data_IF_889204511569
#
_entry.id   IF_889204511569
#
_cell.length_a   1.000
_cell.length_b   1.000
_cell.length_c   1.000
_cell.angle_alpha   90.00
_cell.angle_beta   90.00
_cell.angle_gamma   90.00
#
_symmetry.space_group_name_H-M   'P 1'
#
loop_
_entity.id
_entity.type
_entity.pdbx_description
1 polymer ?
#
# COMPACT_ATOMS: atom_id res chain seq x y z
N UNK A 1 -8.69 4.49 6.28
CA UNK A 1 -9.22 3.44 4.94
C UNK A 1 -7.87 3.77 4.01
N UNK A 2 -8.13 4.83 3.49
CA UNK A 2 -7.49 5.56 1.89
C UNK A 2 -5.64 5.70 2.33
N UNK A 3 -5.55 6.57 3.67
CA UNK A 3 -3.79 6.26 4.25
C UNK A 3 -3.27 4.86 4.24
N UNK A 4 -3.99 3.70 4.72
CA UNK A 4 -3.24 2.35 5.23
C UNK A 4 -2.97 1.69 4.38
N UNK A 5 -4.08 1.33 2.78
CA UNK A 5 -3.48 1.25 1.40
C UNK A 5 -2.26 1.47 1.14
N UNK A 6 -2.42 2.60 0.74
CA UNK A 6 -1.16 3.65 0.47
C UNK A 6 0.25 3.71 1.19
N UNK A 7 0.21 3.63 2.55
CA UNK A 7 1.35 3.22 3.41
C UNK A 7 1.76 1.98 3.16
N UNK A 8 1.41 0.75 2.86
CA UNK A 8 1.57 -0.58 2.84
C UNK A 8 2.32 -1.06 1.53
N UNK A 9 1.17 -0.57 0.34
CA UNK A 9 1.94 -0.69 -1.07
C UNK A 9 3.28 0.39 -0.73
N UNK A 10 3.09 1.86 -0.92
CA UNK A 10 4.50 2.38 -0.99
C UNK A 10 5.59 1.80 -0.51
N UNK A 11 5.20 1.09 1.21
CA UNK A 11 6.35 0.64 1.87
C UNK A 11 7.17 -0.82 1.11
N UNK A 12 6.41 -1.74 0.50
CA UNK A 12 6.68 -2.52 -0.15
C UNK A 12 7.76 -2.61 -1.14
N UNK A 13 7.09 -1.20 -1.98
CA UNK A 13 7.98 -1.27 -3.09
C UNK A 13 9.53 -0.44 -2.39
N UNK A 14 9.10 0.79 -1.65
CA UNK A 14 10.05 1.73 -1.40
C UNK A 14 11.51 0.19 -0.78
N UNK A 15 11.02 -0.90 0.43
CA UNK A 15 12.31 -1.49 1.01
C UNK A 15 12.93 -2.30 -0.41
N UNK A 16 12.19 -2.77 -1.89
CA UNK A 16 13.00 -3.74 -3.19
C UNK A 16 13.57 -2.36 -3.89
N UNK A 17 13.27 -0.91 -3.76
CA UNK A 17 13.56 0.09 -4.99
C UNK A 17 13.95 1.29 -4.25
N UNK A 18 14.61 1.18 -3.75
CA UNK A 18 15.32 2.74 -2.96
C UNK A 18 16.23 3.17 -4.32
N UNK A 19 16.68 2.65 -4.99
CA UNK A 19 17.59 3.03 -6.06
C UNK A 19 17.41 3.17 -7.33
N UNK A 20 16.03 2.74 -8.30
CA UNK A 20 15.72 3.08 -9.56
C UNK A 20 14.38 3.68 -9.64
N UNK A 21 13.57 4.18 -8.61
CA UNK A 21 12.99 5.71 -9.30
C UNK A 21 13.26 6.97 -8.91
N UNK A 22 13.10 7.53 -10.12
CA UNK A 22 13.20 9.25 -10.71
C UNK A 22 13.05 10.26 -9.27
N UNK A 23 13.43 10.96 -8.72
CA UNK A 23 13.42 12.18 -7.51
C UNK A 23 11.81 12.64 -7.75
N UNK A 24 12.00 13.30 -9.38
CA UNK A 24 10.55 14.01 -9.52
C UNK A 24 9.40 12.98 -9.97
N UNK A 25 9.39 11.44 -10.27
CA UNK A 25 8.78 10.93 -10.15
C UNK A 25 8.27 10.30 -8.47
N UNK A 26 8.36 11.34 -7.40
CA UNK A 26 8.32 10.28 -6.29
C UNK A 26 7.37 11.04 -5.68
N UNK A 27 6.32 12.11 -6.22
CA UNK A 27 4.82 12.26 -6.27
C UNK A 27 4.05 11.19 -7.69
N UNK A 28 4.66 11.38 -8.56
CA UNK A 28 4.48 10.42 -9.78
C UNK A 28 4.02 8.69 -9.22
N UNK A 29 4.93 8.01 -8.54
CA UNK A 29 5.13 7.02 -7.99
C UNK A 29 3.67 6.57 -6.65
N UNK A 30 3.93 8.01 -6.01
CA UNK A 30 3.11 7.70 -4.82
C UNK A 30 1.41 7.41 -5.59
N UNK A 31 1.20 8.79 -6.76
CA UNK A 31 0.19 8.67 -7.17
C UNK A 31 -0.08 7.52 -7.87
N UNK A 32 1.08 6.48 -8.87
CA UNK A 32 0.53 5.12 -9.41
C UNK A 32 0.30 4.75 -8.42
N UNK A 33 1.16 4.36 -6.95
CA UNK A 33 0.55 3.59 -5.89
C UNK A 33 -1.16 3.56 -5.81
N UNK A 34 -1.43 4.98 -5.28
CA UNK A 34 -2.65 5.45 -5.05
C UNK A 34 -3.75 4.81 -6.13
N UNK A 35 -3.46 5.15 -7.31
CA UNK A 35 -3.85 4.80 -8.43
C UNK A 35 -4.58 3.08 -8.77
N UNK A 36 -3.26 2.48 -8.34
CA UNK A 36 -3.31 1.18 -8.40
C UNK A 36 -4.40 0.47 -7.59
N UNK A 37 -4.06 0.96 -6.19
CA UNK A 37 -4.72 0.67 -5.05
C UNK A 37 -6.53 1.10 -4.99
N UNK A 38 -6.60 2.00 -5.66
CA UNK A 38 -8.16 2.15 -6.25
C UNK A 38 -8.82 1.12 -7.29
N UNK A 39 -7.75 0.18 -8.10
CA UNK A 39 -8.46 -0.50 -8.85
C UNK A 39 -8.32 -1.74 -8.58
N UNK A 40 -6.98 -2.08 -7.56
CA UNK A 40 -7.36 -3.55 -6.82
C UNK A 40 -8.55 -3.58 -5.33
N UNK A 41 -8.47 -2.32 -4.67
CA UNK A 41 -9.50 -2.31 -3.85
C UNK A 41 -11.30 -2.04 -4.39
N UNK A 42 -10.97 -2.30 -6.07
CA UNK A 42 -12.44 -2.12 -6.69
C UNK A 42 -13.44 -0.59 -6.33
N UNK A 43 -12.45 0.18 -5.71
CA UNK A 43 -13.08 1.71 -5.85
C UNK A 43 -13.23 2.60 -6.97
N UNK A 44 -14.35 2.30 -7.61
CA UNK A 44 -14.76 2.70 -8.43
C UNK A 44 -14.69 4.70 -8.85
N UNK A 45 -13.35 4.65 -9.18
CA UNK A 45 -12.66 6.43 -9.25
C UNK A 45 -12.57 6.47 -10.97
N UNK A 46 -12.94 7.31 -11.74
CA UNK A 46 -12.28 7.32 -13.16
C UNK A 46 -10.78 7.87 -13.26
N UNK A 47 -10.02 7.73 -14.22
CA UNK A 47 -9.26 7.97 -14.13
C UNK A 47 -8.69 9.72 -14.27
N UNK A 48 -9.80 10.36 -14.80
CA UNK A 48 -9.72 11.86 -15.03
C UNK A 48 -10.48 12.21 -13.45
N UNK A 49 -11.46 11.50 -13.15
CA UNK A 49 -11.78 12.27 -11.64
C UNK A 49 -10.38 11.90 -10.46
N UNK A 50 -9.77 10.53 -10.70
CA UNK A 50 -8.45 10.21 -10.20
C UNK A 50 -7.37 11.94 -10.23
N UNK A 51 -6.98 12.32 -11.52
CA UNK A 51 -6.15 13.17 -11.52
C UNK A 51 -7.11 14.29 -11.46
N UNK A 52 -8.20 14.16 -11.56
CA UNK A 52 -8.72 15.84 -11.46
C UNK A 52 -8.91 16.69 -9.77
N UNK A 53 -8.15 15.67 -9.12
CA UNK A 53 -8.09 15.52 -7.56
C UNK A 53 -6.81 16.49 -7.36
N UNK A 54 -6.00 16.71 -8.19
CA UNK A 54 -4.31 17.11 -8.49
C UNK A 54 -4.71 18.80 -8.88
N UNK A 55 -4.09 19.87 -7.99
CA UNK A 55 -3.90 20.87 -8.38
C UNK A 55 -3.50 21.44 -9.19
N UNK A 56 -3.08 20.54 -10.46
CA UNK A 56 -2.28 20.96 -11.72
C UNK A 56 -3.18 21.44 -12.95
N UNK A 57 -2.99 21.98 -13.74
CA UNK A 57 -3.65 22.62 -15.09
C UNK A 57 -3.79 21.39 -15.91
N UNK A 58 -5.02 21.42 -16.59
CA UNK A 58 -5.37 20.16 -17.71
C UNK A 58 -4.51 19.26 -18.01
N UNK A 59 -3.50 20.23 -19.19
CA UNK A 59 -2.18 19.70 -19.99
C UNK A 59 -1.51 19.07 -18.79
N UNK A 60 -1.17 19.50 -17.53
CA UNK A 60 -0.32 18.71 -16.37
C UNK A 60 -1.17 17.13 -16.03
N UNK A 61 -1.99 17.34 -15.92
CA UNK A 61 -2.81 16.21 -15.22
C UNK A 61 -2.78 15.18 -16.12
N UNK A 62 -3.03 15.77 -18.04
CA UNK A 62 -3.19 14.85 -18.74
C UNK A 62 -1.62 14.15 -18.50
N UNK A 63 -0.50 14.51 -18.86
CA UNK A 63 0.93 13.97 -18.54
C UNK A 63 0.92 13.65 -17.44
N UNK A 64 0.69 13.67 -16.20
CA UNK A 64 0.63 13.26 -15.15
C UNK A 64 -0.36 11.38 -15.40
N UNK A 65 -1.15 11.60 -15.84
CA UNK A 65 -1.63 10.14 -15.82
C UNK A 65 -1.03 9.36 -17.83
N UNK A 66 -0.52 9.74 -18.17
CA UNK A 66 0.31 8.78 -18.89
C UNK A 66 1.76 8.19 -18.32
N UNK A 67 1.88 9.17 -17.77
CA UNK A 67 3.21 8.77 -16.22
C UNK A 67 2.45 8.23 -15.81
N UNK A 68 1.88 7.68 -15.14
CA UNK A 68 0.62 7.19 -14.12
C UNK A 68 0.41 5.63 -14.75
N UNK A 69 0.31 5.63 -16.24
CA UNK A 69 -0.31 4.48 -17.09
C UNK A 69 1.36 3.47 -17.27
N UNK A 70 2.38 4.86 -17.53
CA UNK A 70 3.62 3.94 -17.91
C UNK A 70 4.24 3.53 -16.73
N UNK A 71 3.94 3.68 -15.63
CA UNK A 71 4.18 2.95 -14.39
C UNK A 71 3.48 1.85 -13.80
N UNK A 72 2.35 2.14 -13.91
CA UNK A 72 1.41 1.25 -13.71
C UNK A 72 2.15 -0.39 -13.53
N UNK A 73 2.15 -1.02 -14.89
CA UNK A 73 3.01 -2.40 -15.21
C UNK A 73 4.64 -2.53 -14.71
N UNK A 74 5.11 -1.70 -14.40
CA UNK A 74 6.37 -1.76 -13.49
C UNK A 74 6.09 -2.08 -12.13
N UNK A 75 5.15 -1.34 -11.78
CA UNK A 75 5.07 -1.46 -9.93
C UNK A 75 3.93 -2.72 -9.78
N UNK A 76 3.11 -3.44 -10.90
CA UNK A 76 3.01 -4.29 -10.57
C UNK A 76 3.74 -5.50 -10.28
N UNK A 77 4.69 -5.27 -11.18
CA UNK A 77 5.97 -6.00 -11.20
C UNK A 77 7.21 -6.41 -10.27
N UNK A 78 7.05 -5.36 -9.80
CA UNK A 78 8.03 -4.93 -8.20
C UNK A 78 7.37 -5.47 -7.14
N UNK A 79 6.00 -5.26 -7.00
CA UNK A 79 5.34 -6.17 -6.10
C UNK A 79 4.64 -7.49 -5.91
N UNK A 80 5.59 -8.35 -6.79
CA UNK A 80 5.68 -9.60 -7.48
C UNK A 80 4.34 -10.25 -7.79
N UNK A 81 3.51 -9.27 -8.26
CA UNK A 81 1.87 -9.58 -9.11
C UNK A 81 1.15 -9.66 -6.95
N UNK A 82 1.41 -9.33 -6.18
CA UNK A 82 1.33 -9.61 -4.68
C UNK A 82 0.57 -8.38 -4.54
N UNK A 83 -0.41 -7.82 -4.90
CA UNK A 83 -2.20 -6.77 -5.22
C UNK A 83 -2.14 -6.81 -3.56
N UNK A 84 -2.78 -7.88 -2.91
CA UNK A 84 -4.02 -8.25 -2.23
C UNK A 84 -3.07 -7.80 -0.76
N UNK A 85 -3.69 -6.47 0.26
CA UNK A 85 -2.96 -5.92 1.15
C UNK A 85 -3.56 -6.42 2.40
N UNK A 86 -3.67 -7.48 3.36
CA UNK A 86 -4.56 -7.38 4.54
C UNK A 86 -4.36 -6.07 5.73
N UNK A 87 -5.36 -5.65 5.28
CA UNK A 87 -5.26 -4.08 6.86
C UNK A 87 -5.98 -4.30 7.39
N UNK A 88 -5.63 -3.79 8.61
CA UNK A 88 -5.72 -3.84 10.19
C UNK A 88 -7.42 -3.26 10.43
N UNK A 89 -7.93 -2.81 9.85
CA UNK A 89 -9.22 -2.36 10.03
C UNK A 89 -10.48 -3.16 10.04
N UNK A 90 -10.10 -3.84 9.03
CA UNK A 90 -11.39 -5.28 9.18
C UNK A 90 -10.68 -6.26 10.36
N UNK A 91 -9.87 -6.39 10.99
CA UNK A 91 -9.79 -7.10 12.01
C UNK A 91 -10.25 -6.72 13.05
N UNK A 92 -10.01 -4.77 13.06
CA UNK A 92 -10.30 -3.80 13.99
C UNK A 92 -11.93 -4.07 14.31
N UNK A 93 -12.53 -3.62 13.37
CA UNK A 93 -13.76 -3.85 13.69
C UNK A 93 -14.14 -4.99 13.84
N UNK A 94 -13.87 -6.28 14.03
CA UNK A 94 -14.10 -7.68 14.08
C UNK A 94 -13.96 -7.51 15.55
N UNK A 95 -13.22 -7.22 16.22
CA UNK A 95 -12.68 -7.64 17.65
C UNK A 95 -13.74 -6.11 18.44
N UNK A 96 -14.37 -5.00 17.73
CA UNK A 96 -15.12 -4.19 18.06
C UNK A 96 -16.53 -4.71 18.04
N UNK A 97 -17.11 -5.73 17.54
CA UNK A 97 -18.12 -6.60 17.38
C UNK A 97 -17.93 -7.73 18.50
N UNK A 98 -16.89 -8.16 18.84
CA UNK A 98 -16.41 -9.09 19.44
C UNK A 98 -16.36 -8.82 20.97
N UNK A 99 -15.97 -7.28 21.17
CA UNK A 99 -16.24 -6.51 22.77
C UNK A 99 -17.81 -6.32 22.79
N UNK A 100 -18.37 -5.96 21.77
CA UNK A 100 -19.95 -5.85 22.48
C UNK A 100 -20.62 -6.86 22.28
N UNK A 101 -20.33 -8.13 22.16
CA UNK A 101 -21.12 -9.08 22.06
C UNK A 101 -20.46 -10.24 23.25
N UNK A 102 -19.24 -10.46 23.65
CA UNK A 102 -18.95 -11.42 24.45
C UNK A 102 -17.99 -10.39 25.59
N UNK A 103 -17.76 -9.31 25.69
CA UNK A 103 -17.69 -8.55 26.80
C UNK A 103 -18.61 -7.64 27.29
N UNK A 104 -19.48 -7.93 28.49
CA UNK A 104 -20.14 -7.25 29.22
C UNK A 104 -19.73 -6.03 30.06
N UNK A 105 -18.58 -6.46 30.47
CA UNK A 105 -17.86 -5.65 31.16
C UNK A 105 -17.65 -4.35 30.89
N UNK A 106 -17.55 -3.97 29.50
CA UNK A 106 -17.54 -2.80 28.74
C UNK A 106 -18.48 -2.29 28.29
N UNK A 107 -19.40 -1.27 28.82
CA UNK A 107 -20.63 -0.96 28.68
C UNK A 107 -20.70 -0.26 27.09
N UNK A 108 -20.07 0.38 26.54
CA UNK A 108 -19.49 0.99 25.48
C UNK A 108 -18.02 0.98 24.61
N UNK A 109 -17.51 -0.06 23.89
CA UNK A 109 -17.00 -0.38 23.11
C UNK A 109 -16.48 0.82 22.45
N UNK A 110 -17.18 1.76 21.53
CA UNK A 110 -16.69 2.88 20.44
C UNK A 110 -16.13 3.92 21.69
N UNK A 111 -16.52 3.99 22.73
CA UNK A 111 -15.24 4.98 23.31
C UNK A 111 -14.03 5.07 23.16
N UNK A 112 -13.96 3.17 22.91
CA UNK A 112 -11.97 3.02 22.39
C UNK A 112 -11.71 3.55 21.15
N UNK A 113 -12.40 3.78 19.94
CA UNK A 113 -12.44 3.48 18.60
C UNK A 113 -11.99 5.35 18.31
N UNK A 114 -12.21 6.09 18.82
CA UNK A 114 -11.10 7.19 18.41
C UNK A 114 -9.54 7.23 18.97
N UNK A 115 -10.02 6.58 20.01
CA UNK A 115 -8.07 6.47 20.36
C UNK A 115 -7.40 5.64 19.83
N UNK A 116 -8.13 4.17 19.55
CA UNK A 116 -7.47 3.42 18.70
C UNK A 116 -7.14 3.56 17.16
N UNK A 117 -8.05 4.01 16.68
CA UNK A 117 -7.84 5.05 15.34
C UNK A 117 -6.89 5.97 15.38
N UNK A 118 -6.26 6.77 16.72
CA UNK A 118 -5.55 7.56 16.55
C UNK A 118 -4.34 6.88 16.52
N UNK A 119 -4.27 5.47 17.10
CA UNK A 119 -3.10 4.30 17.17
C UNK A 119 -2.83 4.12 15.68
N UNK A 120 -3.63 3.47 15.33
CA UNK A 120 -4.05 2.74 13.83
C UNK A 120 -3.16 4.00 13.06
N UNK A 121 -3.28 5.20 13.09
CA UNK A 121 -2.57 6.26 12.21
C UNK A 121 -1.09 6.55 12.55
N UNK A 122 -0.93 6.57 13.73
CA UNK A 122 0.88 6.55 13.97
C UNK A 122 1.03 5.00 13.75
N UNK A 123 1.06 3.77 13.60
CA UNK A 123 0.89 2.77 13.02
C UNK A 123 1.23 2.54 11.54
N UNK A 124 0.27 2.93 10.91
CA UNK A 124 0.67 3.21 9.49
C UNK A 124 2.14 4.25 9.38
N UNK A 125 2.55 5.49 10.43
CA UNK A 125 3.42 5.99 9.83
C UNK A 125 5.20 4.87 10.02
N UNK A 126 4.82 3.90 10.62
CA UNK A 126 5.61 2.94 10.95
C UNK A 126 5.82 1.92 10.04
N UNK A 127 6.94 0.61 10.19
CA UNK A 127 7.03 -0.39 9.48
C UNK A 127 6.36 -1.28 10.03
N UNK A 128 5.42 -0.86 10.82
CA UNK A 128 4.63 -2.32 11.65
C UNK A 128 4.02 -3.24 10.48
N UNK A 129 3.31 -2.56 9.64
CA UNK A 129 2.33 -3.17 8.97
C UNK A 129 3.47 -3.99 8.00
N UNK A 130 4.59 -4.32 7.58
CA UNK A 130 5.01 -4.84 7.15
C UNK A 130 5.92 -5.94 7.87
N UNK A 131 6.16 -5.74 9.35
CA UNK A 131 6.77 -6.70 10.70
C UNK A 131 5.17 -7.68 11.52
N UNK A 132 4.20 -7.18 11.49
CA UNK A 132 2.80 -7.29 12.36
C UNK A 132 1.80 -8.48 11.86
N UNK A 133 0.94 -9.11 11.75
CA UNK A 133 0.09 -9.56 11.37
C UNK A 133 -0.73 -8.34 11.85
N UNK A 134 -2.13 -7.98 10.85
CA UNK A 134 -3.11 -6.57 10.92
C UNK A 134 -3.52 -7.30 11.92
N UNK A 135 -4.38 -8.97 12.68
CA UNK A 135 -4.91 -8.97 13.83
C UNK A 135 -3.99 -8.57 15.19
N UNK A 136 -2.87 -8.79 15.19
CA UNK A 136 -2.02 -8.04 15.77
C UNK A 136 -2.06 -6.69 16.28
N UNK A 137 -2.02 -5.82 15.03
CA UNK A 137 -2.20 -4.59 14.91
C UNK A 137 -3.48 -4.25 15.32
N UNK A 138 -4.25 -4.73 14.99
CA UNK A 138 -5.79 -4.60 15.40
C UNK A 138 -6.01 -4.29 16.80
N UNK A 139 -5.60 -5.41 17.53
CA UNK A 139 -5.59 -6.22 18.59
C UNK A 139 -4.76 -4.77 19.80
N UNK A 140 -3.92 -4.89 19.23
CA UNK A 140 -3.02 -3.76 19.99
C UNK A 140 -3.38 -2.48 20.15
N UNK A 141 -4.29 -1.58 19.30
CA UNK A 141 -5.01 -0.46 19.03
C UNK A 141 -6.01 -0.48 20.22
N UNK A 142 -6.77 -1.54 20.14
CA UNK A 142 -7.87 -1.33 20.71
C UNK A 142 -7.25 -1.50 22.56
N UNK A 143 -6.23 -2.68 22.88
CA UNK A 143 -5.56 -2.72 23.97
C UNK A 143 -4.90 -1.70 24.95
N UNK A 144 -4.13 -0.90 24.06
CA UNK A 144 -3.61 0.39 24.76
C UNK A 144 -4.70 1.15 24.36
N UNK A 145 -5.62 1.66 23.53
CA UNK A 145 -6.49 2.40 23.98
C UNK A 145 -7.60 2.65 25.13
N UNK A 146 -8.27 1.10 25.43
CA UNK A 146 -8.58 0.82 26.92
C UNK A 146 -7.80 1.08 28.21
N UNK A 147 -6.31 0.40 28.12
CA UNK A 147 -5.42 0.88 28.77
C UNK A 147 -5.05 2.22 29.21
N UNK A 148 -5.45 2.99 27.96
CA UNK A 148 -5.48 4.74 28.41
C UNK A 148 -6.64 5.19 29.11
N UNK A 149 -8.02 4.21 28.64
CA UNK A 149 -8.86 4.78 29.02
C UNK A 149 -9.03 4.46 30.79
N UNK A 150 -7.98 3.75 30.98
CA UNK A 150 -7.80 2.72 32.65
C UNK A 150 -9.21 1.84 32.43
N UNK A 151 -9.11 1.23 31.72
CA UNK A 151 -9.72 -0.02 31.58
C UNK A 151 -9.16 -1.57 31.84
N UNK A 152 -8.88 -2.02 32.08
CA UNK A 152 -8.55 -3.54 32.22
C UNK A 152 -9.18 -4.76 31.38
N UNK A 153 -8.56 -5.27 30.20
CA UNK A 153 -9.55 -6.21 29.42
C UNK A 153 -8.30 -7.41 29.65
N UNK A 154 -7.74 -7.56 30.51
CA UNK A 154 -6.91 -8.79 30.87
C UNK A 154 -7.41 -10.06 30.63
N UNK A 155 -8.71 -10.26 30.89
CA UNK A 155 -10.08 -11.25 31.05
C UNK A 155 -10.88 -11.17 29.70
N UNK A 156 -10.81 -10.49 28.74
CA UNK A 156 -10.84 -10.36 27.57
C UNK A 156 -10.16 -11.20 26.92
N UNK A 157 -8.67 -11.08 26.92
CA UNK A 157 -7.89 -12.01 26.27
C UNK A 157 -7.87 -13.42 27.11
N UNK A 158 -8.25 -13.63 28.12
CA UNK A 158 -7.98 -14.79 28.85
C UNK A 158 -9.37 -15.38 28.67
N UNK A 159 -10.44 -14.86 28.54
CA UNK A 159 -11.51 -15.64 28.80
C UNK A 159 -12.65 -15.45 27.22
N UNK A 160 -12.47 -14.30 26.36
CA UNK A 160 -12.91 -14.87 24.80
C UNK A 160 -12.12 -14.96 23.84
N UNK A 161 -10.80 -14.68 24.15
CA UNK A 161 -10.11 -15.30 23.29
C UNK A 161 -9.21 -16.69 23.08
N UNK A 162 -9.81 -17.62 24.47
CA UNK A 162 -9.60 -18.62 24.78
C UNK A 162 -7.95 -19.22 25.04
N UNK A 163 -7.48 -18.13 25.09
CA UNK A 163 -5.71 -17.64 25.24
C UNK A 163 -5.19 -18.99 26.73
N UNK A 164 -6.07 -18.91 27.10
CA UNK A 164 -5.88 -19.48 28.90
C UNK A 164 -5.26 -20.59 28.60
N UNK A 165 -5.28 -21.58 27.62
CA UNK A 165 -5.27 -23.11 27.41
C UNK A 165 -4.25 -23.30 26.71
N UNK A 166 -3.10 -22.11 26.21
CA UNK A 166 -2.19 -21.49 25.26
C UNK A 166 -1.16 -20.77 26.08
N UNK A 167 -0.61 -21.01 26.70
CA UNK A 167 0.29 -19.88 27.46
C UNK A 167 1.64 -19.52 26.29
N UNK A 168 2.35 -20.20 25.34
CA UNK A 168 3.46 -19.69 24.62
C UNK A 168 2.63 -18.78 23.93
N UNK A 169 1.75 -19.20 23.17
CA UNK A 169 0.87 -18.03 22.24
C UNK A 169 0.81 -17.60 22.73
N UNK A 170 0.27 -17.08 24.11
CA UNK A 170 -0.18 -15.82 24.86
C UNK A 170 0.96 -14.97 24.69
N UNK A 171 2.42 -15.80 25.38
CA UNK A 171 3.67 -14.78 25.44
C UNK A 171 4.18 -14.70 24.43
N UNK A 172 4.17 -14.91 23.02
CA UNK A 172 4.58 -14.49 21.92
C UNK A 172 3.47 -13.21 21.30
N UNK A 173 2.26 -13.55 21.67
CA UNK A 173 0.91 -12.30 21.29
C UNK A 173 1.96 -11.35 21.98
N UNK A 174 1.99 -11.18 23.32
CA UNK A 174 2.29 -10.43 24.56
C UNK A 174 3.81 -9.51 24.11
N UNK A 175 4.70 -10.18 23.57
CA UNK A 175 5.78 -9.67 23.33
C UNK A 175 5.93 -9.11 21.67
N UNK A 176 4.90 -9.91 20.68
CA UNK A 176 4.76 -9.07 19.68
C UNK A 176 4.07 -7.54 19.49
N UNK A 177 2.60 -7.62 20.61
CA UNK A 177 2.22 -6.45 20.98
C UNK A 177 3.32 -5.41 21.48
N UNK A 178 4.07 -5.47 22.44
CA UNK A 178 5.23 -5.06 22.91
C UNK A 178 5.89 -4.40 22.20
N UNK A 179 6.57 -5.48 21.43
CA UNK A 179 7.84 -4.64 20.33
C UNK A 179 6.67 -3.57 19.25
N UNK A 180 5.78 -3.95 18.53
CA UNK A 180 4.65 -2.99 18.21
C UNK A 180 4.82 -1.45 18.97
N UNK A 181 4.28 -1.34 20.37
CA UNK A 181 4.17 -0.41 21.06
C UNK A 181 5.78 0.69 20.92
N UNK A 182 6.81 -0.49 21.07
CA UNK A 182 8.12 0.52 21.11
C UNK A 182 8.25 0.83 19.55
N UNK A 183 7.76 -0.03 18.72
CA UNK A 183 7.93 0.78 17.28
C UNK A 183 7.58 2.29 17.26
N UNK A 184 6.18 1.80 17.77
CA UNK A 184 5.27 3.54 17.36
C UNK A 184 5.65 4.38 18.20
N UNK A 185 6.42 4.01 18.98
CA UNK A 185 6.81 5.04 20.08
C UNK A 185 7.68 5.90 19.89
N UNK A 186 9.03 5.02 19.14
CA UNK A 186 10.16 5.44 18.77
C UNK A 186 10.32 5.94 17.30
N UNK A 187 8.66 6.31 16.65
CA UNK A 187 9.05 7.11 15.64
C UNK A 187 9.18 8.48 15.60
N UNK A 188 9.93 8.75 14.66
CA UNK A 188 10.38 10.19 14.75
C UNK A 188 10.24 10.86 13.24
N UNK A 189 8.80 11.93 13.59
CA UNK A 189 8.68 12.36 12.03
C UNK A 189 9.80 13.09 11.39
N UNK A 190 9.81 13.11 10.49
CA UNK A 190 10.88 13.75 9.58
C UNK A 190 10.62 15.19 9.81
N UNK A 191 12.00 15.60 9.83
CA UNK A 191 12.46 17.27 9.94
C UNK A 191 12.00 18.18 8.95
N UNK A 192 11.58 18.90 8.40
CA UNK A 192 11.08 19.97 7.83
C UNK A 192 12.32 20.34 7.01
N UNK A 193 13.25 20.53 7.55
CA UNK A 193 14.89 20.97 7.18
C UNK A 193 15.67 20.17 6.46
N UNK A 194 15.39 18.84 6.72
CA UNK A 194 16.40 17.45 6.38
C UNK A 194 15.31 17.53 5.60
N UNK A 195 14.29 17.45 5.11
CA UNK A 195 13.40 16.92 4.33
C UNK A 195 14.15 17.77 3.06
N UNK A 196 13.83 19.24 2.91
CA UNK A 196 14.18 19.96 1.90
C UNK A 196 15.61 19.93 1.62
N UNK A 197 16.93 19.38 2.56
CA UNK A 197 18.27 19.18 1.82
C UNK A 197 18.24 18.32 1.22
N UNK A 198 17.89 17.08 1.66
CA UNK A 198 17.68 16.22 1.17
C UNK A 198 17.01 15.94 -0.43
N UNK A 199 16.16 16.61 -0.37
CA UNK A 199 15.06 16.81 -1.92
C UNK A 199 16.03 17.69 -2.84
N UNK A 200 16.80 18.46 -2.45
CA UNK A 200 17.85 19.48 -3.08
C UNK A 200 19.00 18.81 -3.17
N UNK A 201 19.52 17.80 -2.70
CA UNK A 201 20.75 17.24 -2.68
C UNK A 201 20.25 15.88 -3.97
N UNK A 202 18.81 15.53 -4.16
CA UNK A 202 18.42 14.43 -4.71
C UNK A 202 18.08 15.09 -6.06
N UNK A 203 17.60 16.40 -5.85
CA UNK A 203 17.61 16.86 -7.88
C UNK A 203 18.50 17.38 -8.42
N UNK A 204 20.07 17.36 -7.61
CA UNK A 204 21.16 17.05 -8.01
C UNK A 204 21.66 15.44 -8.73
N UNK A 205 21.69 14.66 -8.14
CA UNK A 205 21.90 13.47 -8.50
C UNK A 205 20.83 13.14 -9.76
N UNK A 206 20.04 13.66 -9.89
CA UNK A 206 18.91 13.27 -10.89
C UNK A 206 19.76 14.19 -12.42
N UNK A 207 20.40 15.38 -12.49
CA UNK A 207 20.54 15.99 -13.25
C UNK A 207 21.89 15.44 -14.27
N UNK A 208 22.23 14.56 -13.33
CA UNK A 208 23.70 13.73 -14.05
C UNK A 208 23.37 12.98 -14.86
N UNK A 209 22.05 11.71 -14.12
CA UNK A 209 22.11 10.42 -15.03
C UNK A 209 20.89 10.86 -15.88
N UNK A 210 19.93 12.02 -16.16
CA UNK A 210 18.79 11.63 -17.33
C UNK A 210 20.05 12.38 -18.88
N UNK A 211 21.43 12.98 -18.68
CA UNK A 211 22.31 12.86 -19.68
C UNK A 211 22.77 11.43 -20.45
N UNK A 212 22.79 10.65 -18.99
CA UNK A 212 23.03 9.46 -19.25
C UNK A 212 22.56 8.53 -19.95
N UNK A 213 20.88 8.30 -19.36
CA UNK A 213 20.58 7.47 -20.01
C UNK A 213 19.43 7.71 -21.39
N UNK A 214 19.48 9.40 -21.56
CA UNK A 214 19.10 9.50 -22.91
C UNK A 214 20.06 9.72 -24.18
N UNK A 215 21.50 9.32 -23.65
CA UNK A 215 22.67 9.03 -24.33
C UNK A 215 22.67 7.37 -24.80
N UNK A 216 22.25 6.99 -23.81
CA UNK A 216 22.28 5.79 -24.20
C UNK A 216 21.32 4.83 -24.64
N UNK A 217 19.78 5.46 -24.58
CA UNK A 217 18.42 5.01 -25.27
C UNK A 217 18.63 5.70 -27.15
N UNK A 218 19.47 6.78 -27.46
CA UNK A 218 19.80 7.37 -29.03
C UNK A 218 20.98 6.60 -29.58
N UNK A 219 21.47 5.01 -28.53
CA UNK A 219 22.48 4.30 -29.30
C UNK A 219 22.10 3.18 -29.32
N UNK A 220 20.86 2.69 -29.21
CA UNK A 220 20.38 1.65 -29.34
C UNK A 220 19.20 1.15 -30.20
N UNK A 221 18.29 1.82 -30.52
CA UNK A 221 17.21 2.29 -31.37
C UNK A 221 17.74 2.19 -32.80
N UNK A 222 18.30 1.86 -33.97
CA UNK A 222 17.90 2.15 -35.40
C UNK A 222 18.78 0.85 -36.62
N UNK A 223 18.95 -0.10 -36.05
CA UNK A 223 19.98 -1.30 -36.65
C UNK A 223 19.18 -2.27 -36.95
N UNK A 224 17.90 -3.04 -36.37
CA UNK A 224 17.46 -4.29 -36.54
C UNK A 224 15.75 -3.83 -37.05
N UNK A 225 15.53 -3.61 -37.94
CA UNK A 225 13.75 -3.64 -38.23
C UNK A 225 14.07 -4.10 -40.16
N UNK A 226 14.59 -5.24 -40.15
CA UNK A 226 14.37 -6.18 -41.89
C UNK A 226 12.78 -6.48 -41.60
N UNK A 227 13.18 -5.68 -42.97
CA UNK A 227 11.92 -5.78 -43.96
C UNK A 227 10.83 -6.43 -43.65
N UNK A 228 9.42 -7.16 -42.88
CA UNK A 228 8.48 -8.07 -43.59
C UNK A 228 7.56 -7.69 -44.05
N UNK A 229 7.98 -8.20 -45.65
CA UNK A 229 6.76 -7.76 -46.71
C UNK A 229 6.01 -8.58 -46.23
N UNK A 230 4.74 -8.44 -46.30
CA UNK A 230 3.47 -8.84 -46.56
C UNK A 230 3.25 -9.15 -47.64
N UNK A 231 2.61 -10.75 -47.75
CA UNK A 231 2.08 -11.83 -48.50
C UNK A 231 0.67 -11.73 -48.65
N UNK A 232 -0.17 -11.47 -49.85
CA UNK A 232 -1.42 -11.65 -49.85
C UNK A 232 -1.96 -12.85 -49.58
N UNK A 233 -3.01 -13.25 -49.05
CA UNK A 233 -3.82 -14.47 -48.73
C UNK A 233 -4.80 -14.10 -49.62
N UNK A 234 -5.13 -14.98 -50.93
CA UNK A 234 -6.59 -15.22 -51.30
C UNK A 234 -6.38 -16.63 -51.00
N UNK A 235 -7.67 -17.61 -51.22
CA UNK A 235 -9.01 -17.73 -51.37
C UNK A 235 -9.67 -17.92 -50.35
N UNK A 236 -11.13 -17.54 -50.19
CA UNK A 236 -12.30 -17.83 -49.51
C UNK A 236 -12.55 -19.94 -50.13
N UNK A 237 -12.90 -20.29 -48.48
CA UNK A 237 -13.27 -22.14 -48.67
C UNK A 237 -14.61 -21.65 -48.30
N UNK A 238 -15.60 -22.21 -48.82
CA UNK A 238 -16.97 -21.81 -48.20
C UNK A 238 -17.44 -23.11 -47.70
N UNK A 239 -18.07 -23.13 -46.94
CA UNK A 239 -18.46 -24.27 -46.06
C UNK A 239 -20.09 -25.47 -46.21
N UNK A 240 -19.96 -26.57 -46.51
CA UNK A 240 -21.03 -26.76 -46.99
C UNK A 240 -21.57 -27.93 -46.04
N UNK A 241 -22.56 -27.59 -45.11
CA UNK A 241 -22.84 -28.39 -44.03
C UNK A 241 -23.22 -29.74 -44.39
N UNK A 242 -22.84 -30.92 -45.13
CA UNK A 242 -22.97 -32.25 -45.59
C UNK A 242 -21.99 -33.26 -44.76
N UNK A 243 -21.27 -33.00 -43.77
CA UNK A 243 -20.42 -33.79 -42.94
C UNK A 243 -21.19 -34.11 -41.52
N UNK A 244 -22.59 -34.00 -41.58
CA UNK A 244 -23.01 -34.76 -39.87
C UNK A 244 -23.71 -35.77 -40.47
N UNK A 245 -23.47 -37.04 -41.07
CA UNK A 245 -23.87 -38.23 -41.05
C UNK A 245 -23.09 -39.30 -40.16
#
# INVERSE_FOLDING_TARGET
>A
MKNWLFANTMRRDYLTSVMLLNPQCQNLFWLTCVFLACKVDEFNVSSIQFIGNLGENPLGQEKILEQILEYELLLIQQLNFHLIVHNPYRPFEGFLIDLKTRYPLLDNPEVLRKTADDFLHRVALTDACLLFAPSVIALTAILSSASKAGLNMESYLTECLSLKENPETMSHLFDGMRRLKILVTKYEPAKSDEVAAIKKRLDKCHSNEVVSSITARKRKGYEDDDYISKKPKTEEEEWSDEDLL
#
